data_IF_737202631299
#
_entry.id   IF_737202631299
#
_cell.length_a   1.000
_cell.length_b   1.000
_cell.length_c   1.000
_cell.angle_alpha   90.00
_cell.angle_beta   90.00
_cell.angle_gamma   90.00
#
_symmetry.space_group_name_H-M   'P 1'
#
loop_
_entity.id
_entity.type
_entity.pdbx_description
1 polymer ?
#
# COMPACT_ATOMS: atom_id res chain seq x y z
N UNK A 1 -84.75 -21.92 -29.93
CA UNK A 1 -83.45 -23.01 -29.85
C UNK A 1 -82.37 -22.51 -29.23
N UNK A 2 -82.00 -22.25 -27.90
CA UNK A 2 -80.61 -21.44 -27.11
C UNK A 2 -79.37 -22.17 -27.85
N UNK A 3 -78.57 -21.62 -28.30
CA UNK A 3 -77.45 -21.80 -28.57
C UNK A 3 -76.09 -21.88 -27.46
N UNK A 4 -75.67 -22.37 -26.71
CA UNK A 4 -74.32 -21.86 -25.73
C UNK A 4 -73.50 -21.49 -26.50
N UNK A 5 -72.93 -20.04 -26.12
CA UNK A 5 -71.10 -19.44 -26.86
C UNK A 5 -70.30 -19.91 -25.67
N UNK A 6 -69.49 -20.74 -25.54
CA UNK A 6 -68.38 -21.43 -24.79
C UNK A 6 -67.49 -20.02 -25.14
N UNK A 7 -67.41 -19.45 -24.24
CA UNK A 7 -66.05 -18.75 -23.93
C UNK A 7 -65.16 -19.53 -22.89
N UNK A 8 -64.01 -19.71 -24.00
CA UNK A 8 -62.46 -20.10 -23.55
C UNK A 8 -62.10 -19.34 -23.02
N UNK A 9 -61.63 -18.98 -21.41
CA UNK A 9 -60.81 -18.56 -20.75
C UNK A 9 -59.69 -19.14 -20.50
N UNK A 10 -58.84 -18.44 -22.04
CA UNK A 10 -57.55 -18.58 -22.45
C UNK A 10 -56.77 -18.02 -21.00
N UNK A 11 -56.18 -18.55 -20.25
CA UNK A 11 -55.21 -18.04 -19.21
C UNK A 11 -53.77 -18.10 -20.10
N UNK A 12 -53.59 -16.40 -20.49
CA UNK A 12 -52.18 -16.16 -21.17
C UNK A 12 -51.20 -16.07 -20.08
N UNK A 13 -50.21 -16.72 -20.17
CA UNK A 13 -48.86 -16.98 -19.14
C UNK A 13 -47.87 -15.85 -20.11
N UNK A 14 -48.16 -14.30 -19.76
CA UNK A 14 -47.18 -13.20 -19.98
C UNK A 14 -45.94 -13.72 -19.72
N UNK A 15 -45.19 -14.47 -20.69
CA UNK A 15 -43.66 -14.19 -19.77
C UNK A 15 -43.25 -12.61 -19.39
N UNK A 16 -42.40 -12.64 -18.33
CA UNK A 16 -42.12 -11.76 -17.56
C UNK A 16 -41.42 -10.95 -18.74
N UNK A 17 -41.70 -9.57 -19.28
CA UNK A 17 -41.02 -9.08 -20.47
C UNK A 17 -39.54 -7.99 -19.62
N UNK A 18 -38.67 -8.73 -19.16
CA UNK A 18 -37.81 -7.55 -18.76
C UNK A 18 -37.60 -6.76 -19.76
N UNK A 19 -38.32 -5.26 -19.78
CA UNK A 19 -38.04 -4.30 -20.01
C UNK A 19 -37.02 -3.70 -19.72
N UNK A 20 -35.56 -3.04 -21.22
CA UNK A 20 -34.75 -2.45 -20.65
C UNK A 20 -34.89 -0.65 -20.44
N UNK A 21 -33.90 0.13 -20.27
CA UNK A 21 -34.31 1.64 -20.39
C UNK A 21 -32.73 1.59 -21.92
N UNK A 22 -33.26 1.89 -22.87
CA UNK A 22 -32.74 2.35 -24.53
C UNK A 22 -33.19 3.14 -24.67
N UNK A 23 -32.06 3.98 -24.94
CA UNK A 23 -31.85 4.94 -26.22
C UNK A 23 -31.26 5.17 -27.06
N UNK A 24 -31.82 5.55 -27.88
CA UNK A 24 -30.78 5.84 -29.50
C UNK A 24 -30.75 7.31 -29.62
N UNK A 25 -31.17 8.38 -29.48
CA UNK A 25 -31.24 9.54 -29.48
C UNK A 25 -31.05 10.20 -28.21
N UNK A 26 -31.43 11.62 -28.23
CA UNK A 26 -30.80 12.06 -27.26
C UNK A 26 -32.31 12.35 -25.85
N UNK A 27 -31.56 12.12 -24.61
CA UNK A 27 -32.39 12.21 -22.80
C UNK A 27 -31.79 13.50 -22.43
N UNK A 28 -32.36 13.89 -22.42
CA UNK A 28 -32.09 14.76 -20.99
C UNK A 28 -32.53 14.72 -19.90
N UNK A 29 -31.87 14.24 -18.96
CA UNK A 29 -32.81 14.40 -17.67
C UNK A 29 -32.13 15.94 -16.73
N UNK A 30 -33.00 17.15 -16.43
CA UNK A 30 -33.07 18.10 -15.81
C UNK A 30 -32.51 18.36 -14.80
N UNK A 31 -32.00 19.10 -14.39
CA UNK A 31 -32.14 19.49 -12.61
C UNK A 31 -33.34 19.55 -11.86
N UNK A 32 -32.94 18.67 -10.51
CA UNK A 32 -33.92 18.19 -9.55
C UNK A 32 -34.71 17.36 -9.80
N UNK A 33 -34.85 16.63 -11.34
CA UNK A 33 -35.14 15.65 -11.52
C UNK A 33 -34.43 14.19 -10.59
N UNK A 34 -35.56 13.34 -9.99
CA UNK A 34 -35.17 12.46 -9.32
C UNK A 34 -35.79 11.12 -10.53
N UNK A 35 -34.64 10.28 -11.44
CA UNK A 35 -35.10 8.93 -12.27
C UNK A 35 -34.66 7.99 -11.75
N UNK A 36 -35.11 6.67 -11.49
CA UNK A 36 -35.24 5.72 -10.77
C UNK A 36 -35.05 4.35 -12.22
N UNK A 37 -34.35 3.86 -12.21
CA UNK A 37 -33.94 3.08 -13.36
C UNK A 37 -33.90 1.69 -12.65
N UNK A 38 -35.18 0.96 -12.81
CA UNK A 38 -34.83 -0.58 -12.54
C UNK A 38 -34.31 -2.09 -13.67
N UNK A 39 -34.18 -1.51 -14.12
CA UNK A 39 -33.58 -2.32 -15.44
C UNK A 39 -32.29 -1.55 -16.39
N UNK A 40 -31.40 -2.46 -17.07
CA UNK A 40 -30.38 -1.93 -17.79
C UNK A 40 -30.46 -0.77 -18.39
N UNK A 41 -29.73 0.26 -18.44
CA UNK A 41 -29.28 1.06 -19.24
C UNK A 41 -28.47 0.86 -20.45
N UNK A 42 -29.57 0.97 -21.88
CA UNK A 42 -28.64 0.47 -22.87
C UNK A 42 -28.65 2.21 -23.73
N UNK A 43 -27.84 3.16 -23.67
CA UNK A 43 -27.20 3.95 -24.53
C UNK A 43 -26.88 4.21 -25.63
N UNK A 44 -27.33 4.10 -26.86
CA UNK A 44 -26.63 4.48 -28.06
C UNK A 44 -26.68 5.87 -28.99
N UNK A 45 -27.39 6.57 -28.27
CA UNK A 45 -27.75 7.69 -28.04
C UNK A 45 -27.27 8.98 -27.83
N UNK A 46 -27.27 9.97 -27.29
CA UNK A 46 -26.82 10.57 -26.24
C UNK A 46 -27.37 10.76 -24.77
N UNK A 47 -26.70 10.24 -23.62
CA UNK A 47 -27.94 10.57 -22.40
C UNK A 47 -27.07 11.89 -21.64
N UNK A 48 -28.10 12.97 -21.29
CA UNK A 48 -26.79 14.05 -20.41
C UNK A 48 -28.12 13.87 -19.47
N UNK A 49 -27.78 13.66 -17.95
CA UNK A 49 -28.23 14.22 -16.55
C UNK A 49 -27.81 15.03 -16.00
N UNK A 50 -28.81 16.35 -15.47
CA UNK A 50 -28.42 17.00 -14.45
C UNK A 50 -29.28 16.46 -13.35
N UNK A 51 -29.54 15.73 -13.04
CA UNK A 51 -30.48 15.00 -12.04
C UNK A 51 -30.06 14.01 -11.32
N UNK A 52 -30.98 13.23 -10.64
CA UNK A 52 -30.43 12.38 -9.36
C UNK A 52 -31.10 10.86 -10.01
N UNK A 53 -29.66 10.30 -10.33
CA UNK A 53 -29.87 8.79 -10.94
C UNK A 53 -30.04 7.66 -10.57
N UNK A 54 -31.07 6.74 -9.73
CA UNK A 54 -31.09 5.76 -9.37
C UNK A 54 -30.96 4.46 -10.20
N UNK A 55 -29.81 3.98 -9.97
CA UNK A 55 -29.80 2.80 -11.20
C UNK A 55 -29.26 1.43 -10.16
N UNK A 56 -30.34 0.52 -10.37
CA UNK A 56 -30.62 -0.76 -10.13
C UNK A 56 -29.89 -1.80 -10.40
N UNK A 57 -29.83 -1.27 -12.15
CA UNK A 57 -29.32 -2.52 -13.17
C UNK A 57 -27.82 -1.98 -13.69
N UNK A 58 -26.96 -2.18 -14.23
CA UNK A 58 -25.63 -2.08 -15.12
C UNK A 58 -26.05 -0.78 -16.32
N UNK A 59 -24.84 -0.44 -17.04
CA UNK A 59 -24.86 0.51 -17.94
C UNK A 59 -23.88 -0.40 -19.34
N UNK A 60 -24.74 -0.01 -20.55
CA UNK A 60 -24.17 -0.50 -21.60
C UNK A 60 -23.97 0.66 -22.28
N UNK A 61 -22.88 1.62 -22.36
CA UNK A 61 -23.18 2.85 -23.22
C UNK A 61 -22.08 2.80 -24.64
N UNK A 62 -22.84 2.36 -25.65
CA UNK A 62 -22.27 2.89 -26.81
C UNK A 62 -22.03 4.38 -28.16
N UNK A 63 -22.91 5.16 -26.75
CA UNK A 63 -23.18 6.62 -27.66
C UNK A 63 -22.57 7.69 -26.43
N UNK A 64 -22.89 8.89 -26.25
CA UNK A 64 -22.35 9.86 -25.29
C UNK A 64 -23.17 9.68 -24.04
N UNK A 65 -22.55 10.19 -23.23
CA UNK A 65 -23.21 10.05 -22.08
C UNK A 65 -22.52 10.60 -20.64
N UNK A 66 -23.20 11.67 -19.95
CA UNK A 66 -22.53 12.89 -19.28
C UNK A 66 -23.56 12.74 -17.85
N UNK A 67 -23.29 12.64 -17.21
CA UNK A 67 -24.17 12.27 -15.51
C UNK A 67 -23.27 13.40 -14.60
N UNK A 68 -23.57 14.71 -15.28
CA UNK A 68 -23.31 16.04 -14.17
C UNK A 68 -24.23 16.26 -12.87
N UNK A 69 -25.07 15.43 -12.30
CA UNK A 69 -25.86 14.84 -11.71
C UNK A 69 -25.24 14.33 -10.39
N UNK A 70 -26.19 13.54 -9.87
CA UNK A 70 -25.47 12.40 -8.64
C UNK A 70 -25.91 11.26 -9.24
N UNK A 71 -25.40 10.45 -9.56
CA UNK A 71 -25.65 8.67 -9.59
C UNK A 71 -25.72 8.43 -8.39
N UNK A 72 -26.52 7.05 -8.35
CA UNK A 72 -26.94 6.67 -7.11
C UNK A 72 -26.76 4.93 -7.48
N UNK A 73 -26.10 4.37 -7.19
CA UNK A 73 -25.65 2.86 -7.43
C UNK A 73 -26.45 1.50 -6.29
N UNK A 74 -27.94 1.46 -6.53
CA UNK A 74 -28.36 0.97 -5.49
C UNK A 74 -28.94 -0.41 -6.03
N UNK A 75 -28.75 -1.07 -6.65
CA UNK A 75 -29.10 -2.04 -6.68
C UNK A 75 -28.52 -3.38 -6.03
N UNK A 76 -28.82 -4.38 -6.63
CA UNK A 76 -28.63 -5.95 -5.84
C UNK A 76 -27.71 -6.46 -7.12
N UNK A 77 -26.98 -7.39 -6.21
CA UNK A 77 -26.38 -8.40 -7.42
C UNK A 77 -24.49 -7.51 -7.73
N UNK A 78 -24.18 -7.92 -9.39
CA UNK A 78 -23.27 -7.72 -9.84
C UNK A 78 -24.11 -6.64 -10.95
N UNK A 79 -23.94 -5.02 -10.68
CA UNK A 79 -23.56 -4.45 -11.63
C UNK A 79 -22.39 -4.34 -12.47
N UNK A 80 -22.65 -4.07 -13.73
CA UNK A 80 -21.61 -3.95 -14.92
C UNK A 80 -21.57 -2.35 -15.04
N UNK A 81 -20.88 -2.08 -15.79
CA UNK A 81 -20.69 -0.17 -16.31
C UNK A 81 -19.88 -0.56 -17.54
N UNK A 82 -20.53 -0.58 -18.39
CA UNK A 82 -19.93 -0.66 -19.55
C UNK A 82 -19.91 0.44 -20.82
N UNK A 83 -18.82 0.02 -21.25
CA UNK A 83 -18.72 2.04 -22.10
C UNK A 83 -17.32 1.74 -22.83
N UNK A 84 -18.02 2.55 -24.40
CA UNK A 84 -16.54 2.21 -25.29
C UNK A 84 -15.25 3.23 -24.06
N UNK A 85 -16.37 4.55 -24.32
CA UNK A 85 -15.16 5.74 -23.39
C UNK A 85 -15.60 5.71 -21.87
N UNK A 86 -14.79 6.54 -21.39
CA UNK A 86 -15.12 7.06 -19.93
C UNK A 86 -16.47 7.42 -19.98
N UNK A 87 -17.03 7.48 -18.64
CA UNK A 87 -17.88 8.13 -18.13
C UNK A 87 -18.09 8.92 -17.25
N UNK A 88 -18.55 10.37 -17.26
CA UNK A 88 -18.11 11.38 -16.73
C UNK A 88 -19.56 11.31 -15.17
N UNK A 89 -18.97 11.20 -14.11
CA UNK A 89 -20.39 11.69 -13.05
C UNK A 89 -19.77 12.52 -12.14
N UNK A 90 -20.95 13.52 -12.30
CA UNK A 90 -20.71 14.46 -10.96
C UNK A 90 -20.48 14.40 -9.48
N UNK A 91 -21.68 13.64 -8.98
CA UNK A 91 -21.80 12.94 -7.84
C UNK A 91 -21.65 11.72 -7.51
N UNK A 92 -21.68 11.10 -7.46
CA UNK A 92 -21.39 9.04 -6.89
C UNK A 92 -21.96 8.93 -5.23
N UNK A 93 -22.98 8.18 -5.62
CA UNK A 93 -23.33 7.60 -4.09
C UNK A 93 -23.49 6.32 -4.22
N UNK A 94 -22.29 5.13 -3.94
CA UNK A 94 -22.41 3.74 -3.89
C UNK A 94 -23.12 2.99 -2.76
N UNK A 95 -24.36 2.21 -2.72
CA UNK A 95 -25.34 1.91 -1.99
C UNK A 95 -25.76 0.55 -2.73
N UNK A 96 -24.62 -0.05 -3.48
CA UNK A 96 -24.87 -1.47 -3.83
C UNK A 96 -25.05 -2.68 -3.10
N UNK A 97 -26.29 -3.34 -3.12
CA UNK A 97 -25.84 -4.83 -2.19
C UNK A 97 -24.87 -5.97 -3.31
N UNK A 98 -23.99 -5.88 -3.06
CA UNK A 98 -23.22 -6.93 -3.74
C UNK A 98 -21.92 -5.96 -4.10
N UNK A 99 -22.19 -5.82 -5.49
CA UNK A 99 -20.30 -5.23 -6.64
C UNK A 99 -21.41 -4.02 -7.38
N UNK A 100 -20.12 -3.32 -7.71
CA UNK A 100 -20.22 -3.05 -8.94
C UNK A 100 -18.68 -3.24 -10.14
N UNK A 101 -18.77 -3.74 -11.26
CA UNK A 101 -18.08 -3.91 -11.71
C UNK A 101 -17.79 -2.97 -12.84
N UNK A 102 -16.87 -2.34 -12.98
CA UNK A 102 -16.01 -1.28 -14.19
C UNK A 102 -15.60 -2.06 -14.83
N UNK A 103 -15.94 -1.63 -16.40
CA UNK A 103 -15.44 -2.19 -17.45
C UNK A 103 -15.22 -0.93 -18.59
N UNK A 104 -15.25 0.17 -18.12
CA UNK A 104 -14.95 1.38 -18.60
C UNK A 104 -14.55 2.12 -17.71
N UNK A 105 -13.39 2.97 -17.83
CA UNK A 105 -13.17 4.01 -16.46
C UNK A 105 -14.75 5.00 -16.21
N UNK A 106 -14.54 4.93 -14.86
CA UNK A 106 -15.65 5.88 -14.12
C UNK A 106 -14.89 7.35 -13.53
N UNK A 107 -15.48 8.27 -14.22
CA UNK A 107 -14.48 9.67 -13.60
C UNK A 107 -15.75 10.53 -12.33
N UNK A 108 -15.41 10.57 -11.24
CA UNK A 108 -16.07 11.25 -10.43
C UNK A 108 -15.45 12.46 -10.16
N UNK A 109 -16.36 13.76 -10.68
CA UNK A 109 -15.58 15.12 -10.71
C UNK A 109 -15.84 16.11 -9.03
N UNK A 110 -16.79 15.43 -8.20
CA UNK A 110 -17.12 16.18 -7.14
C UNK A 110 -17.66 15.39 -6.08
N UNK A 111 -18.19 14.61 -5.85
CA UNK A 111 -18.32 13.40 -4.48
C UNK A 111 -18.38 12.32 -5.12
N UNK A 112 -17.92 10.98 -3.95
CA UNK A 112 -17.98 9.81 -3.57
C UNK A 112 -18.31 9.73 -2.60
N UNK A 113 -19.37 9.27 -2.35
CA UNK A 113 -19.73 8.43 -0.74
C UNK A 113 -19.98 7.29 -1.26
N UNK A 114 -19.03 6.22 -0.05
CA UNK A 114 -19.25 5.22 -0.21
C UNK A 114 -20.61 4.65 1.68
N UNK A 115 -20.96 3.87 1.05
CA UNK A 115 -22.52 3.73 1.72
C UNK A 115 -22.18 1.89 1.86
N UNK A 116 -22.59 1.19 1.12
CA UNK A 116 -22.43 -0.27 1.02
C UNK A 116 -21.58 -0.62 -0.07
N UNK A 117 -21.49 -1.85 -0.72
CA UNK A 117 -20.84 -2.55 -1.68
C UNK A 117 -19.91 -1.98 -1.89
N UNK A 118 -19.14 -3.27 -3.07
CA UNK A 118 -17.59 -2.90 -3.86
C UNK A 118 -17.54 -2.65 -5.02
N UNK A 119 -17.12 -1.28 -5.48
CA UNK A 119 -16.38 -1.59 -6.61
C UNK A 119 -15.20 -2.34 -7.12
N UNK A 120 -15.62 -3.22 -8.12
CA UNK A 120 -14.11 -3.94 -8.77
C UNK A 120 -14.22 -3.35 -10.35
N UNK A 121 -12.65 -3.42 -10.37
CA UNK A 121 -12.20 -2.92 -11.53
C UNK A 121 -10.77 -3.58 -11.51
N UNK A 122 -10.10 -2.57 -12.83
CA UNK A 122 -8.70 -3.51 -13.72
C UNK A 122 -7.86 -1.80 -13.55
N UNK A 123 -6.12 -2.01 -13.74
CA UNK A 123 -5.76 -0.73 -14.06
C UNK A 123 -5.93 -0.23 -15.52
N UNK A 124 -6.69 -0.79 -16.09
CA UNK A 124 -7.30 -0.37 -17.40
C UNK A 124 -8.46 0.45 -17.66
N UNK A 125 -9.51 0.03 -16.40
CA UNK A 125 -10.76 0.92 -16.46
C UNK A 125 -10.87 1.21 -15.04
N UNK A 126 -10.03 1.94 -14.39
CA UNK A 126 -9.83 3.00 -13.05
C UNK A 126 -11.35 3.66 -12.73
N UNK A 127 -11.32 3.47 -11.05
CA UNK A 127 -12.11 4.76 -10.99
C UNK A 127 -11.68 5.68 -10.77
N UNK A 128 -11.68 7.01 -11.36
CA UNK A 128 -10.68 8.03 -11.08
C UNK A 128 -11.82 9.03 -10.40
N UNK A 129 -11.04 10.05 -9.56
CA UNK A 129 -11.10 10.59 -8.60
C UNK A 129 -10.65 12.04 -9.15
N UNK A 130 -11.74 13.45 -9.99
CA UNK A 130 -10.79 14.46 -10.13
C UNK A 130 -10.43 15.02 -9.31
N UNK A 131 -9.42 15.97 -9.01
CA UNK A 131 -9.09 17.30 -9.23
C UNK A 131 -9.98 18.39 -7.68
N UNK A 132 -9.64 18.54 -6.49
CA UNK A 132 -10.97 18.80 -5.25
C UNK A 132 -12.22 17.75 -5.20
N UNK A 133 -12.19 16.71 -5.95
CA UNK A 133 -13.64 15.84 -5.49
C UNK A 133 -13.01 15.25 -3.77
N UNK A 134 -13.91 15.20 -3.65
CA UNK A 134 -14.45 14.49 -2.44
C UNK A 134 -14.52 13.40 -1.73
N UNK A 135 -14.09 12.45 -0.97
CA UNK A 135 -14.52 11.43 -0.55
C UNK A 135 -15.25 10.94 0.72
N UNK A 136 -15.93 10.06 1.40
CA UNK A 136 -16.11 10.04 2.37
C UNK A 136 -16.95 8.50 2.40
N UNK A 137 -17.01 7.72 3.95
CA UNK A 137 -17.51 7.21 4.30
C UNK A 137 -17.14 5.33 3.48
N UNK A 138 -15.85 5.50 2.93
CA UNK A 138 -14.81 4.15 2.64
C UNK A 138 -14.85 3.16 4.20
N UNK A 139 -15.07 1.81 3.77
CA UNK A 139 -14.91 0.84 4.74
C UNK A 139 -14.81 -0.30 4.68
N UNK A 140 -14.54 -1.53 5.26
CA UNK A 140 -14.66 -2.60 4.79
C UNK A 140 -15.91 -3.44 4.05
N UNK A 141 -17.25 -2.68 4.13
CA UNK A 141 -18.12 -2.76 3.68
C UNK A 141 -18.11 -2.26 2.60
N UNK A 142 -17.62 -1.56 2.24
CA UNK A 142 -17.73 -0.40 1.08
C UNK A 142 -16.24 0.22 0.80
N UNK A 143 -15.37 -0.59 -0.20
CA UNK A 143 -14.04 0.15 -1.04
C UNK A 143 -13.93 -0.19 -2.12
N UNK A 144 -12.89 0.11 -2.70
CA UNK A 144 -12.58 -0.49 -4.32
C UNK A 144 -11.62 -1.42 -4.52
N UNK A 145 -12.22 -2.30 -5.07
CA UNK A 145 -11.20 -3.54 -5.16
C UNK A 145 -10.53 -3.84 -6.77
N UNK A 146 -9.44 -3.21 -6.84
CA UNK A 146 -8.73 -2.91 -7.77
C UNK A 146 -8.03 -1.56 -7.58
N UNK A 147 -7.98 -0.36 -8.95
CA UNK A 147 -7.58 0.83 -8.41
C UNK A 147 -8.45 2.13 -8.67
N UNK A 148 -7.79 2.73 -7.76
CA UNK A 148 -8.49 4.42 -7.59
C UNK A 148 -7.07 4.97 -8.51
N UNK A 149 -7.93 5.99 -9.14
CA UNK A 149 -6.56 6.88 -9.41
C UNK A 149 -7.11 8.71 -8.71
N UNK A 150 -6.30 9.60 -8.62
CA UNK A 150 -6.62 10.50 -8.03
C UNK A 150 -5.48 11.95 -8.71
N UNK A 151 -6.51 12.48 -9.40
CA UNK A 151 -5.48 13.64 -10.40
C UNK A 151 -5.56 14.71 -9.37
N UNK A 152 -4.67 15.85 -9.18
CA UNK A 152 -4.40 17.12 -8.61
C UNK A 152 -3.26 17.21 -8.09
N UNK A 153 -3.16 18.06 -6.77
CA UNK A 153 -2.40 17.82 -5.88
C UNK A 153 -2.83 17.91 -4.19
N UNK A 154 -3.95 17.76 -4.34
CA UNK A 154 -4.58 17.18 -2.75
C UNK A 154 -3.55 16.29 -2.42
N UNK A 155 -3.65 16.09 -0.68
CA UNK A 155 -3.62 14.48 0.10
C UNK A 155 -4.64 14.34 -0.05
N UNK A 156 -4.62 13.07 -0.12
CA UNK A 156 -5.83 11.70 -0.63
C UNK A 156 -4.92 10.78 0.13
N UNK A 157 -6.36 9.67 0.61
CA UNK A 157 -7.00 8.27 1.27
C UNK A 157 -7.33 8.21 0.25
N UNK A 158 -6.53 6.82 -0.62
CA UNK A 158 -7.21 6.01 -1.61
C UNK A 158 -7.95 4.89 -0.95
N UNK A 159 -9.33 4.69 -1.14
CA UNK A 159 -10.31 3.68 -0.32
C UNK A 159 -10.08 2.47 -1.40
N UNK A 160 -8.98 1.48 -1.26
CA UNK A 160 -8.10 0.51 -1.61
C UNK A 160 -8.43 -0.98 -0.64
N UNK A 161 -8.97 -2.11 -1.08
CA UNK A 161 -9.35 -2.69 -0.78
C UNK A 161 -8.94 -4.70 -1.39
N UNK A 162 -9.13 -5.31 -0.86
CA UNK A 162 -9.60 -6.72 -1.34
C UNK A 162 -11.06 -7.24 -1.70
N UNK A 163 -11.76 -6.88 -1.25
CA UNK A 163 -13.36 -6.87 -1.45
C UNK A 163 -13.48 -7.45 0.07
N UNK A 164 -13.23 -7.40 0.74
CA UNK A 164 -13.36 -7.93 2.16
C UNK A 164 -13.02 -7.02 2.89
N UNK A 165 -12.04 -6.55 3.36
CA UNK A 165 -11.17 -5.44 4.07
C UNK A 165 -10.64 -4.37 3.13
N UNK A 166 -10.58 -3.42 3.85
CA UNK A 166 -10.46 -2.18 3.20
C UNK A 166 -8.85 -1.87 3.78
N UNK A 167 -7.86 -1.54 2.59
CA UNK A 167 -6.57 -1.66 2.88
C UNK A 167 -6.55 -0.11 2.64
N UNK A 168 -6.78 1.32 3.30
CA UNK A 168 -6.13 2.49 2.78
C UNK A 168 -4.85 2.62 2.66
N UNK A 169 -4.62 3.40 1.08
CA UNK A 169 -3.12 3.99 1.07
C UNK A 169 -3.35 5.46 1.43
N UNK A 170 -3.09 6.08 1.62
CA UNK A 170 -2.65 7.68 1.85
C UNK A 170 -1.33 8.21 1.47
N UNK A 171 -1.79 9.16 0.68
CA UNK A 171 -0.56 10.41 -0.21
C UNK A 171 -0.69 11.60 0.96
N UNK A 172 0.30 12.04 1.35
CA UNK A 172 0.53 13.39 1.65
C UNK A 172 -0.03 14.86 0.03
N UNK A 173 -0.63 15.96 -0.01
CA UNK A 173 -0.31 16.78 -0.54
C UNK A 173 0.83 16.35 -1.85
N UNK A 174 0.89 16.24 -3.03
CA UNK A 174 1.58 16.20 -4.02
C UNK A 174 2.65 17.43 -3.78
N UNK A 175 3.86 17.40 -4.94
CA UNK A 175 4.32 19.28 -5.16
C UNK A 175 3.88 19.64 -6.25
N UNK A 176 3.42 19.31 -6.73
CA UNK A 176 2.44 20.00 -8.33
C UNK A 176 1.27 18.88 -8.53
N UNK A 177 0.37 19.14 -9.64
CA UNK A 177 -0.34 18.00 -10.16
C UNK A 177 0.10 17.07 -10.24
N UNK A 178 -0.53 16.13 -10.52
CA UNK A 178 0.15 14.47 -10.47
C UNK A 178 -1.33 13.60 -10.98
N UNK A 179 -1.17 12.42 -11.23
CA UNK A 179 -2.44 11.37 -11.76
C UNK A 179 -1.71 10.38 -10.78
N UNK A 180 -2.22 9.89 -10.04
CA UNK A 180 -1.64 9.22 -9.10
C UNK A 180 -2.53 7.79 -8.63
N UNK A 181 -2.21 6.76 -9.68
CA UNK A 181 -3.48 5.67 -9.17
C UNK A 181 -2.63 4.46 -8.04
N UNK A 182 -3.82 4.09 -7.15
CA UNK A 182 -3.20 3.12 -6.70
C UNK A 182 -3.87 2.06 -6.67
N UNK A 183 -3.42 0.70 -6.98
CA UNK A 183 -4.39 -1.04 -5.91
C UNK A 183 -3.69 -1.23 -5.13
N UNK A 184 -4.59 -2.25 -4.15
CA UNK A 184 -4.21 -3.17 -3.57
C UNK A 184 -4.35 -4.54 -4.06
N UNK A 185 -2.85 -5.07 -3.77
CA UNK A 185 -2.91 -6.48 -4.16
C UNK A 185 -2.73 -7.83 -3.01
N UNK A 186 -3.48 -8.69 -3.45
CA UNK A 186 -3.24 -9.60 -2.29
C UNK A 186 -2.14 -10.64 -2.35
N UNK A 187 -1.29 -10.64 -3.23
CA UNK A 187 -0.02 -11.61 -3.35
C UNK A 187 1.06 -11.19 -2.46
N UNK A 188 1.98 -12.16 -2.23
CA UNK A 188 3.31 -12.14 -1.72
C UNK A 188 3.95 -11.20 -2.40
N UNK A 189 4.62 -10.47 -1.86
CA UNK A 189 5.39 -9.42 -2.04
C UNK A 189 6.82 -10.14 -2.89
N UNK A 190 7.06 -11.31 -1.96
CA UNK A 190 8.31 -12.16 -2.51
C UNK A 190 8.06 -12.74 -4.47
N UNK A 191 6.80 -12.01 -4.89
CA UNK A 191 6.41 -12.56 -6.41
C UNK A 191 7.67 -10.90 -7.22
N UNK A 192 7.50 -10.05 -6.56
CA UNK A 192 8.35 -9.18 -7.51
C UNK A 192 9.62 -8.96 -7.03
N UNK A 193 9.70 -9.36 -5.26
CA UNK A 193 11.69 -9.93 -5.59
C UNK A 193 11.44 -10.48 -3.97
N UNK A 194 12.82 -11.23 -4.22
CA UNK A 194 12.80 -11.65 -2.23
C UNK A 194 14.36 -11.49 -1.96
N UNK A 195 14.59 -9.92 -2.52
CA UNK A 195 15.61 -9.18 -1.88
C UNK A 195 15.41 -8.63 -1.06
N UNK A 196 15.96 -8.19 0.28
CA UNK A 196 15.82 -7.50 1.53
C UNK A 196 17.24 -6.34 1.61
N UNK A 197 16.56 -5.30 1.91
CA UNK A 197 18.44 -4.50 2.05
C UNK A 197 18.53 -4.82 3.63
N UNK A 198 20.12 -4.71 4.08
CA UNK A 198 20.77 -4.86 5.25
C UNK A 198 19.77 -4.37 6.46
N UNK A 199 19.11 -3.56 6.77
CA UNK A 199 18.34 -3.11 7.20
C UNK A 199 16.89 -3.71 7.75
N UNK A 200 16.28 -4.82 6.86
CA UNK A 200 15.37 -5.25 6.74
C UNK A 200 14.98 -6.64 7.10
N UNK A 201 14.32 -7.01 8.42
CA UNK A 201 14.15 -8.07 9.18
C UNK A 201 13.95 -9.27 8.22
N UNK A 202 12.23 -8.51 7.92
CA UNK A 202 11.37 -9.43 6.78
C UNK A 202 10.47 -8.44 6.33
N UNK A 203 9.49 -9.03 5.48
CA UNK A 203 8.06 -8.78 4.87
C UNK A 203 7.30 -9.82 5.82
N UNK A 204 5.96 -8.82 6.16
CA UNK A 204 5.02 -9.70 7.31
C UNK A 204 3.39 -9.97 6.51
N UNK A 205 3.74 -8.85 5.33
CA UNK A 205 1.81 -9.63 4.67
C UNK A 205 2.26 -10.27 3.08
N UNK A 206 0.97 -10.62 3.25
CA UNK A 206 0.85 -11.54 1.67
C UNK A 206 -0.13 -10.83 0.71
N UNK A 207 0.78 -9.25 0.83
CA UNK A 207 -0.21 -8.21 0.29
C UNK A 207 0.94 -6.98 -0.19
N UNK A 208 0.90 -6.18 -1.34
CA UNK A 208 1.49 -4.84 -1.65
C UNK A 208 0.33 -3.97 -2.26
N UNK A 209 0.95 -2.71 -1.99
CA UNK A 209 0.03 -1.50 -2.43
C UNK A 209 0.92 -1.15 -4.62
N UNK A 210 0.86 -1.21 -5.23
CA UNK A 210 1.09 -1.13 -6.36
C UNK A 210 0.71 0.36 -6.90
N UNK A 211 1.65 1.39 -6.53
CA UNK A 211 1.33 2.59 -6.99
C UNK A 211 2.33 3.24 -8.31
N UNK A 212 1.22 3.87 -9.15
CA UNK A 212 1.91 4.70 -10.46
C UNK A 212 1.36 6.14 -10.67
N UNK A 213 2.27 6.66 -10.46
CA UNK A 213 2.53 8.88 -10.14
C UNK A 213 3.01 8.95 -12.00
N UNK A 214 2.92 9.33 -12.38
CA UNK A 214 3.46 9.83 -13.72
C UNK A 214 4.69 11.13 -13.61
N UNK A 215 4.76 11.43 -12.44
CA UNK A 215 6.38 11.84 -12.13
C UNK A 215 6.82 11.86 -11.09
N UNK A 216 7.91 12.14 -11.01
CA UNK A 216 9.11 11.73 -9.77
C UNK A 216 9.01 12.70 -8.91
N UNK A 217 8.54 12.43 -7.84
CA UNK A 217 8.50 13.28 -6.70
C UNK A 217 8.28 12.38 -5.04
N UNK A 218 8.45 13.51 -4.61
CA UNK A 218 8.98 13.26 -2.89
C UNK A 218 7.48 13.81 -2.44
N UNK A 219 6.86 12.25 -1.87
CA UNK A 219 5.94 12.59 -1.15
C UNK A 219 5.91 11.60 0.20
N UNK A 220 5.09 11.77 1.26
CA UNK A 220 4.25 10.92 2.27
C UNK A 220 3.63 10.59 2.23
N UNK A 221 3.83 8.99 2.24
CA UNK A 221 3.12 7.44 2.02
C UNK A 221 2.46 7.20 3.57
N UNK A 222 1.49 7.18 3.46
CA UNK A 222 0.87 6.01 5.14
C UNK A 222 0.16 4.95 5.29
N UNK A 223 -0.01 4.28 5.81
CA UNK A 223 -0.99 3.24 5.67
C UNK A 223 -0.71 2.53 7.44
N UNK A 224 -2.64 1.86 7.81
CA UNK A 224 -2.63 1.25 8.63
C UNK A 224 -1.83 0.47 9.22
N UNK A 225 -1.46 0.30 10.89
CA UNK A 225 -0.15 -0.64 10.89
C UNK A 225 -0.81 -0.92 12.92
N UNK A 226 -1.25 -2.14 13.05
CA UNK A 226 -1.21 -2.43 14.56
C UNK A 226 -0.36 -2.65 15.30
N UNK A 227 1.08 -2.44 14.87
CA UNK A 227 2.31 -2.89 15.08
C UNK A 227 3.39 -1.96 15.34
N UNK A 228 3.71 -1.65 16.63
CA UNK A 228 4.94 -0.24 16.56
C UNK A 228 6.08 -0.30 15.88
N UNK A 229 6.66 -1.86 15.43
CA UNK A 229 7.69 -2.14 14.96
C UNK A 229 7.91 -2.16 13.32
N UNK A 230 6.56 -2.13 12.76
CA UNK A 230 5.98 -2.40 11.60
C UNK A 230 6.70 -0.78 10.92
N UNK A 231 7.34 -1.35 9.51
CA UNK A 231 7.85 -0.19 8.83
C UNK A 231 7.42 -0.69 7.20
N UNK A 232 7.34 0.82 6.86
CA UNK A 232 6.46 0.96 5.21
C UNK A 232 7.81 0.48 4.41
N UNK A 233 7.74 -1.02 3.56
CA UNK A 233 8.91 -0.81 2.33
C UNK A 233 8.49 -0.61 1.28
N UNK A 234 9.76 0.08 0.58
CA UNK A 234 9.70 0.05 -0.81
C UNK A 234 10.41 -0.58 -1.63
N UNK A 235 10.09 -1.46 -2.97
CA UNK A 235 10.89 -1.92 -3.75
C UNK A 235 11.44 -0.85 -4.39
N UNK A 236 13.16 -0.74 -4.78
CA UNK A 236 13.96 -0.58 -5.35
C UNK A 236 14.59 -1.12 -5.59
N UNK A 237 15.42 -0.45 -6.45
CA UNK A 237 15.77 -1.59 -7.74
C UNK A 237 16.10 -2.96 -7.15
N UNK A 238 15.27 -3.89 -7.94
CA UNK A 238 14.74 -5.06 -7.50
C UNK A 238 15.04 -5.25 -5.93
N UNK A 239 15.11 -4.73 -5.02
CA UNK A 239 15.56 -4.74 -3.29
C UNK A 239 13.91 -4.20 -2.80
N UNK A 240 13.78 -5.00 -1.56
CA UNK A 240 13.26 -4.29 -0.34
C UNK A 240 13.78 -3.36 0.60
N UNK A 241 13.30 -2.02 0.54
CA UNK A 241 14.13 -1.09 1.06
C UNK A 241 13.23 -0.78 2.17
N UNK A 242 13.86 -0.28 3.67
CA UNK A 242 13.15 0.83 4.23
C UNK A 242 12.58 1.97 3.45
N UNK A 243 11.75 2.33 3.89
CA UNK A 243 11.16 4.18 3.71
C UNK A 243 11.06 4.33 5.25
N UNK A 244 11.98 5.80 5.13
CA UNK A 244 11.98 6.49 6.31
C UNK A 244 10.99 6.97 7.47
N UNK A 245 10.30 6.37 8.55
CA UNK A 245 9.05 6.67 8.46
C UNK A 245 8.95 6.37 10.12
N UNK A 246 7.68 6.60 10.56
CA UNK A 246 7.53 6.29 11.92
C UNK A 246 6.32 5.77 12.20
N UNK A 247 6.04 5.69 13.13
CA UNK A 247 4.92 4.85 13.67
C UNK A 247 3.84 5.86 14.76
N UNK A 248 2.73 6.35 14.34
CA UNK A 248 2.15 6.91 15.47
C UNK A 248 0.42 6.39 15.33
N UNK A 249 -0.05 6.72 16.53
CA UNK A 249 -1.87 6.14 16.52
C UNK A 249 -1.98 5.50 15.16
N UNK A 250 -1.23 4.09 15.46
CA UNK A 250 -1.75 2.72 14.33
C UNK A 250 -1.39 3.25 12.37
N UNK A 251 -0.90 3.94 12.63
CA UNK A 251 -0.16 4.55 11.08
C UNK A 251 1.18 4.64 11.81
N UNK A 252 1.57 3.82 10.18
CA UNK A 252 2.89 4.11 9.81
C UNK A 252 2.98 4.46 8.75
N UNK A 253 3.78 5.98 8.40
CA UNK A 253 4.01 6.93 7.63
C UNK A 253 5.43 6.93 7.24
N UNK A 254 5.99 6.66 5.90
CA UNK A 254 7.20 7.35 5.30
C UNK A 254 7.28 7.96 4.22
N UNK A 255 8.43 8.92 4.66
CA UNK A 255 8.94 10.08 3.87
C UNK A 255 9.18 8.75 2.31
N UNK A 256 9.00 8.84 1.13
CA UNK A 256 9.46 8.01 -0.15
C UNK A 256 9.72 8.90 -1.34
N UNK A 257 10.12 8.26 -2.65
CA UNK A 257 10.12 8.86 -3.80
C UNK A 257 9.28 7.92 -4.79
N UNK A 258 8.15 8.69 -5.34
CA UNK A 258 7.59 8.11 -6.00
C UNK A 258 8.16 8.17 -7.43
N UNK A 259 8.11 7.09 -8.03
CA UNK A 259 9.02 7.12 -9.79
C UNK A 259 8.14 6.25 -10.52
N UNK A 260 7.30 6.11 -11.67
CA UNK A 260 6.75 6.11 -12.08
C UNK A 260 5.60 4.85 -11.07
N UNK A 261 6.12 3.50 -12.01
CA UNK A 261 5.58 2.22 -11.34
C UNK A 261 6.69 2.04 -10.00
N UNK A 262 5.77 1.93 -8.44
CA UNK A 262 6.19 1.71 -7.36
C UNK A 262 5.50 0.59 -6.67
N UNK A 263 6.30 0.33 -5.74
CA UNK A 263 5.23 -1.38 -4.89
C UNK A 263 5.88 -0.85 -3.71
N UNK A 264 4.99 -0.97 -2.63
CA UNK A 264 4.64 -0.56 -1.34
C UNK A 264 4.53 -1.61 -0.24
N UNK A 265 4.70 -2.28 0.43
CA UNK A 265 4.45 -3.48 1.21
C UNK A 265 4.94 -3.43 2.73
N UNK A 266 3.96 -4.00 4.11
CA UNK A 266 4.72 -3.64 5.14
C UNK A 266 6.07 -4.93 5.71
N UNK A 267 6.70 -4.46 6.04
CA UNK A 267 7.37 -5.40 6.97
C UNK A 267 7.96 -4.79 8.03
N UNK A 268 9.26 -5.28 8.93
CA UNK A 268 10.00 -5.12 9.86
C UNK A 268 11.41 -4.86 10.08
N UNK A 269 11.91 -3.79 10.43
CA UNK A 269 13.18 -3.46 10.34
C UNK A 269 14.26 -4.61 11.77
N UNK A 270 15.16 -4.67 10.93
CA UNK A 270 16.10 -5.32 11.82
C UNK A 270 16.46 -4.13 13.65
N UNK A 271 15.97 -4.53 14.67
CA UNK A 271 16.71 -4.24 15.19
C UNK A 271 17.63 -4.08 15.41
N UNK A 272 17.77 -2.23 15.80
CA UNK A 272 19.33 -1.97 15.74
C UNK A 272 19.78 -2.93 17.22
N UNK A 273 20.53 -3.30 17.72
CA UNK A 273 21.09 -3.83 18.77
C UNK A 273 20.95 -2.80 19.91
N UNK A 274 19.84 -2.15 20.23
CA UNK A 274 20.55 -1.40 21.39
C UNK A 274 19.85 -2.37 22.92
N UNK A 275 20.69 -3.06 23.27
CA UNK A 275 21.36 -3.11 24.23
C UNK A 275 22.46 -2.81 24.27
N UNK A 276 23.07 -1.61 25.22
CA UNK A 276 24.17 -0.57 25.40
C UNK A 276 25.00 -1.55 24.85
N UNK A 277 25.71 -1.79 23.81
CA UNK A 277 27.07 -1.87 22.86
C UNK A 277 27.96 -1.95 24.02
N UNK A 278 28.43 -3.09 24.44
CA UNK A 278 29.34 -3.81 25.40
C UNK A 278 30.54 -4.13 24.36
N UNK A 279 31.66 -4.47 25.21
CA UNK A 279 32.94 -4.87 24.80
C UNK A 279 33.48 -5.30 25.78
N UNK A 280 33.73 -6.56 26.36
CA UNK A 280 34.13 -7.65 27.24
C UNK A 280 35.22 -8.60 26.56
N UNK A 281 36.23 -8.91 28.04
CA UNK A 281 37.11 -10.09 27.60
C UNK A 281 36.86 -10.84 28.64
N UNK A 282 36.96 -12.12 28.28
CA UNK A 282 36.90 -13.77 29.33
C UNK A 282 38.20 -14.35 28.82
N UNK A 283 38.76 -14.89 29.69
CA UNK A 283 38.85 -14.74 31.20
C UNK A 283 39.78 -13.49 31.12
N UNK A 284 39.41 -12.23 32.25
CA UNK A 284 40.39 -11.43 33.03
C UNK A 284 40.71 -11.16 34.15
N UNK A 285 41.77 -11.60 35.17
CA UNK A 285 43.09 -11.49 34.26
C UNK A 285 43.12 -13.31 32.90
N UNK A 286 44.19 -13.28 32.79
CA UNK A 286 44.03 -13.90 30.98
C UNK A 286 45.71 -14.47 30.83
N UNK A 287 45.61 -15.85 31.13
CA UNK A 287 46.89 -16.65 30.76
C UNK A 287 47.45 -15.83 29.35
N UNK A 288 46.97 -15.12 28.51
CA UNK A 288 47.20 -14.51 27.04
C UNK A 288 46.38 -15.43 26.12
N UNK A 289 45.67 -16.10 26.49
CA UNK A 289 44.56 -16.92 25.60
C UNK A 289 42.98 -16.15 26.45
N UNK A 290 41.82 -15.51 25.65
CA UNK A 290 40.78 -15.03 25.97
C UNK A 290 40.03 -15.09 24.53
N UNK A 291 38.34 -14.40 25.31
CA UNK A 291 37.53 -14.52 24.08
C UNK A 291 36.80 -13.05 24.38
N UNK A 292 36.80 -12.37 23.41
CA UNK A 292 36.07 -11.24 23.37
C UNK A 292 34.62 -10.96 22.39
N UNK A 293 34.20 -10.94 23.50
CA UNK A 293 32.44 -10.77 23.79
C UNK A 293 32.13 -9.30 22.74
N UNK A 294 31.41 -8.91 21.73
CA UNK A 294 30.83 -8.15 21.33
C UNK A 294 29.24 -7.74 21.31
N UNK A 295 28.85 -7.60 22.37
CA UNK A 295 27.39 -7.29 22.51
C UNK A 295 27.13 -5.95 22.61
N UNK A 296 26.08 -6.52 21.55
CA UNK A 296 25.05 -5.32 21.22
C UNK A 296 25.62 -4.63 19.90
N UNK A 297 26.91 -5.95 18.93
CA UNK A 297 27.00 -5.66 17.97
C UNK A 297 26.30 -6.08 16.90
N UNK A 298 26.18 -6.02 15.38
CA UNK A 298 25.68 -6.86 14.31
C UNK A 298 26.27 -7.25 13.44
N UNK A 299 25.98 -8.88 12.92
CA UNK A 299 27.40 -9.30 12.45
C UNK A 299 27.71 -9.03 10.57
N UNK A 300 27.15 -8.02 10.68
CA UNK A 300 27.75 -6.64 9.32
C UNK A 300 27.89 -6.00 9.80
N UNK A 301 27.80 -5.25 10.38
CA UNK A 301 28.62 -4.08 11.05
C UNK A 301 30.18 -3.83 11.10
N UNK A 302 30.60 -2.75 10.38
CA UNK A 302 31.72 -2.96 10.11
C UNK A 302 33.09 -2.41 11.28
N UNK A 303 33.57 -2.73 12.43
CA UNK A 303 34.61 -2.56 12.92
C UNK A 303 36.10 -2.76 12.86
N UNK A 304 36.69 -2.02 13.87
CA UNK A 304 38.13 -1.60 13.91
C UNK A 304 38.59 -2.52 15.36
N UNK A 305 39.25 -3.24 15.46
CA UNK A 305 39.87 -4.17 16.39
C UNK A 305 41.30 -3.83 16.97
N UNK A 306 41.58 -3.02 18.07
CA UNK A 306 42.99 -3.24 18.21
C UNK A 306 43.56 -3.22 19.40
N UNK A 307 44.70 -4.45 19.72
CA UNK A 307 44.97 -4.88 20.92
C UNK A 307 46.26 -3.89 21.71
N UNK A 308 46.69 -3.62 22.24
CA UNK A 308 47.93 -2.54 22.51
C UNK A 308 48.46 -2.56 23.67
N UNK A 309 49.64 -2.57 23.82
CA UNK A 309 50.72 -2.64 25.11
C UNK A 309 50.84 -1.38 26.06
N UNK A 310 51.09 -1.19 26.98
CA UNK A 310 50.60 0.93 27.54
C UNK A 310 51.34 1.55 26.65
N UNK A 311 52.60 1.52 25.66
CA UNK A 311 53.10 2.13 24.98
C UNK A 311 52.54 2.51 24.15
N UNK A 312 51.08 2.15 23.69
CA UNK A 312 50.65 2.13 22.38
C UNK A 312 51.00 1.31 21.09
N UNK A 313 52.11 0.56 21.72
CA UNK A 313 52.37 -0.22 20.14
C UNK A 313 51.12 -1.77 19.96
N UNK A 314 50.45 -1.77 18.74
CA UNK A 314 49.82 -3.07 18.43
C UNK A 314 50.49 -3.54 18.53
N UNK A 315 49.54 -5.06 19.03
CA UNK A 315 49.74 -6.01 18.94
C UNK A 315 49.03 -7.24 18.16
N UNK A 316 48.02 -6.75 18.08
CA UNK A 316 46.67 -7.43 16.86
C UNK A 316 45.79 -6.55 16.84
N UNK A 317 45.75 -6.10 15.15
CA UNK A 317 45.36 -5.09 14.50
C UNK A 317 43.81 -5.85 13.47
N UNK A 318 42.60 -5.75 13.58
CA UNK A 318 41.93 -6.18 12.53
C UNK A 318 40.76 -5.30 12.21
N UNK A 319 40.46 -5.22 10.80
CA UNK A 319 39.17 -4.49 10.44
C UNK A 319 38.24 -5.52 9.55
N UNK A 320 36.80 -5.09 9.46
CA UNK A 320 35.95 -5.78 9.10
C UNK A 320 34.48 -6.03 9.27
N UNK A 321 33.83 -6.85 8.80
CA UNK A 321 32.51 -7.11 9.51
C UNK A 321 32.74 -7.90 10.45
N UNK A 322 32.04 -7.71 11.62
CA UNK A 322 31.54 -8.46 13.15
C UNK A 322 31.60 -9.66 13.14
N UNK A 323 31.21 -10.33 11.98
CA UNK A 323 30.92 -11.67 11.67
C UNK A 323 32.02 -12.93 11.09
N UNK A 324 33.11 -12.32 10.96
CA UNK A 324 34.40 -12.22 10.33
C UNK A 324 35.81 -12.19 11.54
N UNK A 325 35.15 -11.75 12.53
CA UNK A 325 36.39 -11.72 13.72
C UNK A 325 36.02 -12.95 14.63
N UNK A 326 37.28 -13.24 14.86
CA UNK A 326 37.17 -14.67 16.10
C UNK A 326 36.63 -14.43 17.04
N UNK A 327 36.01 -15.46 17.71
CA UNK A 327 35.76 -14.95 19.08
C UNK A 327 36.69 -15.29 20.05
N UNK A 328 37.86 -15.83 19.85
CA UNK A 328 38.80 -16.12 20.60
C UNK A 328 40.05 -15.57 20.18
N UNK A 329 40.97 -15.03 20.91
CA UNK A 329 42.51 -14.63 20.67
C UNK A 329 43.19 -14.91 21.27
N UNK A 330 44.76 -15.30 21.45
CA UNK A 330 45.47 -15.88 21.71
C UNK A 330 47.03 -14.98 21.28
N UNK A 331 47.50 -14.34 22.31
CA UNK A 331 49.12 -13.40 22.06
C UNK A 331 49.62 -13.93 23.69
N UNK A 332 49.64 -14.30 24.35
CA UNK A 332 50.48 -15.53 25.07
C UNK A 332 51.99 -15.25 24.90
N UNK A 333 52.22 -16.07 23.64
CA UNK A 333 53.72 -16.15 22.81
C UNK A 333 54.72 -14.87 22.79
N UNK A 334 53.96 -13.50 22.57
CA UNK A 334 54.17 -11.99 22.18
C UNK A 334 54.33 -11.05 23.32
N UNK A 335 53.90 -11.40 25.12
CA UNK A 335 53.78 -10.76 25.98
C UNK A 335 54.31 -11.24 27.27
N UNK A 336 54.36 -10.32 27.93
CA UNK A 336 54.87 -10.70 29.36
C UNK A 336 53.21 -10.44 30.23
N UNK A 337 53.83 -10.59 31.38
CA UNK A 337 52.50 -10.30 32.72
C UNK A 337 52.29 -8.64 32.96
N UNK A 338 51.18 -8.36 32.80
CA UNK A 338 51.03 -7.01 32.18
C UNK A 338 49.82 -6.46 32.28
N UNK A 339 49.39 -5.19 31.43
CA UNK A 339 48.44 -4.50 31.32
C UNK A 339 47.90 -4.38 29.97
N UNK A 340 47.22 -4.54 29.16
CA UNK A 340 47.18 -4.01 27.62
C UNK A 340 45.84 -3.28 27.50
N UNK A 341 45.44 -3.22 26.60
CA UNK A 341 44.02 -2.55 26.09
C UNK A 341 43.55 -2.64 24.71
N UNK A 342 42.47 -3.57 25.08
CA UNK A 342 41.47 -3.54 23.85
C UNK A 342 40.94 -2.56 23.35
N UNK A 343 40.91 -2.37 22.53
CA UNK A 343 40.16 -1.51 21.67
C UNK A 343 39.50 -1.45 20.70
N UNK A 344 38.33 -1.25 20.45
CA UNK A 344 36.97 -1.43 19.51
C UNK A 344 36.81 -0.27 19.20
N UNK A 345 36.78 0.47 18.06
CA UNK A 345 36.12 1.44 17.20
C UNK A 345 34.42 0.82 16.07
N UNK A 346 33.24 1.52 16.30
CA UNK A 346 32.63 1.35 15.09
C UNK A 346 32.93 2.32 14.44
N UNK A 347 33.34 2.50 12.95
CA UNK A 347 33.65 3.58 12.43
C UNK A 347 32.57 4.68 12.28
N UNK A 348 31.54 3.57 11.74
CA UNK A 348 30.16 4.14 11.08
C UNK A 348 29.17 4.88 12.26
N UNK A 349 29.77 4.71 13.25
CA UNK A 349 28.69 5.54 14.67
C UNK A 349 29.52 6.52 15.30
N UNK A 350 31.01 6.55 15.04
CA UNK A 350 31.96 6.97 15.95
C UNK A 350 31.85 7.05 17.48
N UNK A 351 31.75 5.34 17.56
CA UNK A 351 31.55 5.32 19.15
C UNK A 351 32.91 4.51 19.30
N UNK A 352 33.52 4.17 20.01
CA UNK A 352 34.84 3.43 20.53
C UNK A 352 34.59 2.74 21.90
N UNK A 353 35.30 1.88 22.14
CA UNK A 353 35.29 0.99 23.74
C UNK A 353 36.70 0.81 23.86
N UNK A 354 36.98 0.71 25.21
CA UNK A 354 38.50 0.43 25.83
C UNK A 354 38.15 -0.48 26.99
N UNK A 355 38.72 -1.83 26.94
CA UNK A 355 38.72 -2.81 28.07
C UNK A 355 39.79 -3.11 28.19
N UNK A 356 40.51 -2.88 29.83
CA UNK A 356 41.38 -3.44 30.18
C UNK A 356 41.85 -5.11 29.95
N UNK A 357 43.11 -5.29 29.93
CA UNK A 357 43.37 -7.02 29.38
C UNK A 357 44.45 -7.06 30.61
N UNK A 358 44.78 -7.80 31.46
CA UNK A 358 45.85 -8.03 32.50
C UNK A 358 45.95 -9.86 32.02
N UNK A 359 47.39 -9.55 31.34
CA UNK A 359 48.12 -11.07 31.76
C UNK A 359 48.73 -11.00 32.55
N UNK A 360 48.34 -12.71 33.21
CA UNK A 360 49.02 -13.32 34.25
C UNK A 360 49.01 -14.21 33.86
N UNK A 361 50.63 -15.26 33.91
CA UNK A 361 51.04 -16.68 33.35
C UNK A 361 51.86 -16.68 34.69
#
# INVERSE_FOLDING_TARGET
MKKPLLVFLGFLCIPAAHAQFFSSTEVYIGSGAVVTLNNEIINQGDLKSEGTLHLRKGITNQGQMTLNGQVILDGEGTQLIKSDNSINVGSLFLSQVGKVNLQAPLIVQNELKFGKGIIENTALFPLEIADNAQITGASNRSHVKGYVQKSGDDAFDFPVGDGLELHTFAISKPASDDKISVGFVTQSPTRLSNKLADAVAEVTGNNYWAVQGIKNQNIQVSVASEQANNQILQLRDNQWNLAAGSVENNVVSAQTVLHGASYFTIGTQIAEASEKAEVSVYPNPSNGSFDVRLKGFTPNEIISLDITDLSGRSLVKQEGKVKDFATKYSIGDKVSNGSYFLRVLRTEKNQSFVQNLLITK
#
